data_IF_528937757488
#
_entry.id   IF_528937757488
#
_cell.length_a   1.000
_cell.length_b   1.000
_cell.length_c   1.000
_cell.angle_alpha   90.00
_cell.angle_beta   90.00
_cell.angle_gamma   90.00
#
_symmetry.space_group_name_H-M   'P 1'
#
loop_
_entity.id
_entity.type
_entity.pdbx_description
1 polymer ?
#
# COMPACT_ATOMS: atom_id res chain seq x y z
N UNK A 1 -45.83 -17.34 -9.19
CA UNK A 1 -45.36 -16.56 -7.73
C UNK A 1 -45.74 -16.83 -6.21
N UNK A 2 -44.93 -16.49 -5.49
CA UNK A 2 -45.06 -16.79 -3.55
C UNK A 2 -45.22 -15.80 -2.90
N UNK A 3 -46.03 -16.04 -1.82
CA UNK A 3 -46.22 -15.18 -0.84
C UNK A 3 -45.12 -14.80 -0.24
N UNK A 4 -45.09 -13.55 0.58
CA UNK A 4 -44.10 -13.70 2.07
C UNK A 4 -43.72 -14.62 2.65
N UNK A 5 -45.14 -14.91 3.57
CA UNK A 5 -45.04 -16.18 3.92
C UNK A 5 -45.02 -17.61 3.78
N UNK A 6 -44.66 -17.93 1.92
CA UNK A 6 -44.41 -19.03 1.63
C UNK A 6 -43.04 -18.97 1.38
N UNK A 7 -42.67 -17.94 0.85
CA UNK A 7 -40.86 -17.48 0.71
C UNK A 7 -39.99 -17.68 2.07
N UNK A 8 -40.71 -17.29 3.19
CA UNK A 8 -40.41 -17.18 4.79
C UNK A 8 -40.32 -19.34 5.37
N UNK A 9 -41.53 -19.80 4.73
CA UNK A 9 -41.39 -21.54 5.12
C UNK A 9 -40.10 -21.79 4.26
N UNK A 10 -40.10 -21.79 3.08
CA UNK A 10 -39.19 -22.26 2.20
C UNK A 10 -37.75 -22.13 2.35
N UNK A 11 -37.41 -20.51 2.56
CA UNK A 11 -35.99 -20.13 2.95
C UNK A 11 -35.63 -20.53 4.24
N UNK A 12 -36.58 -20.18 5.57
CA UNK A 12 -36.42 -20.48 6.76
C UNK A 12 -35.96 -18.98 7.08
N UNK A 13 -36.33 -17.92 6.29
CA UNK A 13 -35.52 -16.19 6.97
C UNK A 13 -37.37 -15.74 7.31
N UNK A 14 -37.49 -15.24 8.21
CA UNK A 14 -38.28 -14.75 8.79
C UNK A 14 -39.10 -13.64 8.19
N UNK A 15 -40.23 -14.02 8.16
CA UNK A 15 -41.41 -12.35 7.20
C UNK A 15 -40.61 -11.17 7.93
N UNK A 16 -40.02 -10.76 8.96
CA UNK A 16 -39.95 -9.20 9.18
C UNK A 16 -38.39 -9.37 8.61
N UNK A 17 -37.58 -10.41 8.13
CA UNK A 17 -36.07 -10.00 7.38
C UNK A 17 -36.50 -9.64 5.93
N UNK A 18 -37.45 -10.53 5.52
CA UNK A 18 -38.05 -10.34 4.20
C UNK A 18 -38.64 -9.09 4.23
N UNK A 19 -39.40 -8.51 5.08
CA UNK A 19 -39.66 -6.92 4.71
C UNK A 19 -38.50 -6.04 5.07
N UNK A 20 -37.86 -6.50 5.67
CA UNK A 20 -36.62 -5.61 6.26
C UNK A 20 -35.80 -5.25 4.39
N UNK A 21 -35.74 -6.50 3.72
CA UNK A 21 -35.02 -6.39 2.54
C UNK A 21 -35.89 -6.00 1.59
N UNK A 22 -36.93 -5.72 1.48
CA UNK A 22 -37.74 -4.86 0.94
C UNK A 22 -37.63 -3.13 1.08
N UNK A 23 -37.63 -2.84 2.60
CA UNK A 23 -37.19 -1.69 2.75
C UNK A 23 -35.81 -0.97 2.23
N UNK A 24 -35.25 -1.84 2.99
CA UNK A 24 -33.41 -1.19 2.29
C UNK A 24 -33.55 -1.50 0.73
N UNK A 25 -34.69 -1.72 0.32
CA UNK A 25 -34.79 -2.15 -1.63
C UNK A 25 -33.36 -2.94 -1.78
N UNK A 26 -32.74 -4.37 -1.06
CA UNK A 26 -32.46 -5.20 -1.04
C UNK A 26 -32.54 -6.38 -2.06
N UNK A 27 -33.98 -6.63 -1.57
CA UNK A 27 -34.85 -7.84 -2.30
C UNK A 27 -36.59 -6.93 -2.56
N UNK A 28 -37.07 -6.45 -3.58
CA UNK A 28 -38.20 -6.46 -3.74
C UNK A 28 -39.22 -6.88 -4.11
N UNK A 29 -40.23 -7.16 -4.49
CA UNK A 29 -41.32 -8.14 -4.49
C UNK A 29 -41.57 -7.52 -5.81
N UNK A 30 -41.88 -8.44 -7.13
CA UNK A 30 -42.16 -8.44 -8.18
C UNK A 30 -43.68 -7.87 -8.17
N UNK A 31 -44.52 -8.54 -7.41
CA UNK A 31 -45.86 -7.77 -7.49
C UNK A 31 -46.47 -7.68 -6.24
N UNK A 32 -47.21 -6.70 -5.48
CA UNK A 32 -47.98 -6.14 -4.51
C UNK A 32 -49.68 -6.15 -5.21
N UNK A 33 -50.17 -7.18 -4.39
CA UNK A 33 -51.36 -7.42 -5.30
C UNK A 33 -52.50 -6.37 -4.14
N UNK A 34 -53.86 -6.20 -4.85
CA UNK A 34 -54.83 -5.05 -4.45
C UNK A 34 -54.56 -4.99 -2.85
N UNK A 35 -55.09 -6.05 -2.55
CA UNK A 35 -55.29 -6.51 -1.03
C UNK A 35 -53.63 -6.09 -0.20
N UNK A 36 -52.50 -5.95 -1.02
CA UNK A 36 -51.24 -5.63 0.30
C UNK A 36 -50.10 -6.76 0.36
N UNK A 37 -50.47 -7.87 -0.41
CA UNK A 37 -49.50 -8.99 -0.37
C UNK A 37 -48.85 -8.85 -1.41
N UNK A 38 -47.32 -8.85 -1.25
CA UNK A 38 -46.33 -8.87 -1.60
C UNK A 38 -46.17 -10.43 -2.21
N UNK A 39 -45.91 -10.66 -3.35
CA UNK A 39 -45.58 -11.80 -4.12
C UNK A 39 -44.07 -11.60 -4.88
N UNK A 40 -42.91 -13.14 -4.71
CA UNK A 40 -41.93 -13.01 -5.23
C UNK A 40 -42.28 -14.17 -6.39
N UNK A 41 -41.40 -14.13 -7.49
CA UNK A 41 -40.97 -15.23 -8.35
C UNK A 41 -40.35 -15.86 -8.29
N UNK A 42 -39.78 -17.14 -9.05
CA UNK A 42 -38.72 -17.80 -8.75
C UNK A 42 -37.08 -17.44 -8.76
N UNK A 43 -37.17 -15.99 -9.96
CA UNK A 43 -36.11 -15.16 -9.74
C UNK A 43 -35.86 -14.35 -8.60
N UNK A 44 -36.44 -13.77 -8.00
CA UNK A 44 -36.36 -13.32 -6.64
C UNK A 44 -36.61 -14.39 -5.38
N UNK A 45 -36.58 -15.79 -5.88
CA UNK A 45 -35.70 -16.94 -4.88
C UNK A 45 -34.38 -16.65 -5.21
N UNK A 46 -34.16 -16.81 -6.54
CA UNK A 46 -32.76 -17.45 -6.65
C UNK A 46 -31.51 -15.47 -6.49
N UNK A 47 -32.52 -14.56 -6.45
CA UNK A 47 -31.52 -13.52 -6.11
C UNK A 47 -31.78 -13.83 -4.21
N UNK A 48 -32.38 -13.93 -3.72
CA UNK A 48 -32.36 -14.13 -2.13
C UNK A 48 -31.39 -15.17 -1.56
N UNK A 49 -31.16 -16.24 -2.69
CA UNK A 49 -30.79 -17.54 -2.64
C UNK A 49 -29.19 -16.44 -2.56
N UNK A 50 -28.57 -15.87 -3.16
CA UNK A 50 -27.42 -15.31 -3.35
C UNK A 50 -27.21 -13.88 -2.25
N UNK A 51 -28.45 -13.32 -1.65
CA UNK A 51 -28.20 -12.50 -0.50
C UNK A 51 -27.55 -13.24 0.88
N UNK A 52 -28.62 -14.78 0.62
CA UNK A 52 -28.21 -15.25 1.91
C UNK A 52 -26.45 -16.26 2.01
N UNK A 53 -26.37 -15.98 0.58
CA UNK A 53 -24.64 -16.62 0.40
C UNK A 53 -23.61 -15.66 0.71
N UNK A 54 -24.01 -14.47 0.57
CA UNK A 54 -22.73 -13.19 1.03
C UNK A 54 -23.29 -13.45 2.20
N UNK A 55 -24.09 -13.14 3.44
CA UNK A 55 -25.01 -13.49 4.59
C UNK A 55 -24.07 -14.47 5.29
N UNK A 56 -23.81 -15.58 4.59
CA UNK A 56 -22.64 -16.97 5.29
C UNK A 56 -21.34 -16.26 5.52
N UNK A 57 -20.57 -15.36 4.54
CA UNK A 57 -19.17 -14.67 4.72
C UNK A 57 -19.42 -13.37 5.29
N UNK A 58 -20.34 -13.10 6.05
CA UNK A 58 -19.93 -12.05 7.48
C UNK A 58 -20.11 -10.94 6.31
N UNK A 59 -20.99 -10.76 5.38
CA UNK A 59 -20.70 -9.21 4.57
C UNK A 59 -22.26 -8.59 5.04
N UNK A 60 -21.65 -7.33 5.41
CA UNK A 60 -23.42 -6.85 5.47
C UNK A 60 -24.19 -6.41 4.71
N UNK A 61 -25.30 -5.85 5.05
CA UNK A 61 -26.80 -6.29 3.63
C UNK A 61 -26.27 -4.78 2.55
N UNK A 62 -26.00 -3.65 3.57
CA UNK A 62 -25.30 -3.21 2.47
C UNK A 62 -24.79 -2.65 1.08
N UNK A 63 -23.61 -3.67 2.14
CA UNK A 63 -22.72 -3.53 0.81
C UNK A 63 -23.08 -5.13 0.05
N UNK A 64 -23.69 -5.81 0.10
CA UNK A 64 -24.20 -7.27 -0.44
C UNK A 64 -25.33 -5.81 -1.48
N UNK A 65 -26.02 -5.20 -1.60
CA UNK A 65 -26.97 -3.80 -1.90
C UNK A 65 -25.76 -3.82 -3.08
N UNK A 66 -24.52 -3.24 -2.55
CA UNK A 66 -24.06 -2.44 -3.85
C UNK A 66 -23.09 -3.23 -4.81
N UNK A 67 -23.04 -4.85 -3.89
CA UNK A 67 -22.23 -5.33 -5.10
C UNK A 67 -23.20 -6.11 -6.06
N UNK A 68 -24.58 -6.18 -5.54
CA UNK A 68 -26.05 -7.05 -6.21
C UNK A 68 -25.87 -5.57 -7.52
N UNK A 69 -26.15 -4.30 -7.22
CA UNK A 69 -26.48 -3.28 -8.13
C UNK A 69 -25.36 -2.75 -9.33
N UNK A 70 -24.43 -3.31 -9.04
CA UNK A 70 -22.88 -3.77 -9.90
C UNK A 70 -23.08 -3.55 -11.44
N UNK A 71 -22.97 -2.90 -12.50
CA UNK A 71 -23.02 -3.21 -13.53
C UNK A 71 -22.49 -4.19 -13.92
N UNK A 72 -20.79 -4.66 -13.31
CA UNK A 72 -19.37 -5.33 -13.54
C UNK A 72 -20.06 -6.58 -12.49
N UNK A 73 -21.30 -6.68 -11.74
CA UNK A 73 -21.56 -8.00 -11.59
C UNK A 73 -22.00 -9.22 -12.20
N UNK A 74 -21.23 -9.92 -12.22
CA UNK A 74 -20.93 -11.60 -12.57
C UNK A 74 -21.33 -12.54 -11.94
N UNK A 75 -22.47 -13.21 -11.57
CA UNK A 75 -23.21 -13.96 -10.80
C UNK A 75 -22.45 -15.28 -10.51
N UNK A 76 -21.87 -15.69 -11.75
CA UNK A 76 -21.40 -17.24 -11.63
C UNK A 76 -19.80 -16.68 -11.13
N UNK A 77 -19.00 -16.08 -11.52
CA UNK A 77 -17.87 -15.26 -10.34
C UNK A 77 -17.89 -14.83 -9.29
N UNK A 78 -19.12 -14.07 -8.91
CA UNK A 78 -19.52 -13.58 -7.26
C UNK A 78 -19.60 -15.31 -6.40
N UNK A 79 -20.38 -16.28 -7.68
CA UNK A 79 -20.77 -17.68 -6.71
C UNK A 79 -18.95 -18.13 -6.32
N UNK A 80 -18.02 -18.22 -7.07
CA UNK A 80 -17.12 -19.07 -6.97
C UNK A 80 -15.69 -18.12 -6.18
N UNK A 81 -15.95 -16.91 -6.07
CA UNK A 81 -15.48 -15.86 -4.79
C UNK A 81 -16.04 -16.17 -3.55
N UNK A 82 -17.51 -15.93 -3.69
CA UNK A 82 -18.03 -16.92 -2.24
C UNK A 82 -17.73 -17.85 -1.91
N UNK A 83 -17.61 -19.26 -3.14
CA UNK A 83 -17.28 -20.56 -2.57
C UNK A 83 -15.53 -20.64 -1.85
N UNK A 84 -14.77 -20.19 -2.73
CA UNK A 84 -13.32 -19.46 -2.55
C UNK A 84 -13.34 -18.96 -0.65
N UNK A 85 -14.22 -18.17 -0.57
CA UNK A 85 -14.14 -17.70 0.82
C UNK A 85 -14.78 -18.29 1.83
N UNK A 86 -15.87 -19.43 1.70
CA UNK A 86 -16.60 -20.27 2.71
C UNK A 86 -14.96 -21.45 2.79
N UNK A 87 -14.30 -21.69 1.78
CA UNK A 87 -13.60 -22.79 1.92
C UNK A 87 -12.58 -22.17 3.39
N UNK A 88 -12.41 -20.50 3.24
CA UNK A 88 -10.82 -20.61 3.81
C UNK A 88 -11.68 -20.20 5.28
N UNK A 89 -13.19 -19.49 5.33
CA UNK A 89 -13.82 -20.07 6.20
C UNK A 89 -13.45 -21.09 7.18
N UNK A 90 -14.08 -21.97 6.56
CA UNK A 90 -13.79 -23.30 6.90
C UNK A 90 -12.22 -24.18 7.03
N UNK A 91 -11.48 -23.77 6.50
CA UNK A 91 -10.43 -24.15 7.09
C UNK A 91 -9.88 -23.65 8.04
N UNK A 92 -10.23 -22.10 8.31
CA UNK A 92 -10.26 -20.94 9.92
C UNK A 92 -10.94 -22.11 10.71
N UNK A 93 -12.44 -22.58 10.36
CA UNK A 93 -12.93 -23.05 11.74
C UNK A 93 -12.50 -24.32 12.34
N UNK A 94 -11.64 -25.42 10.84
CA UNK A 94 -11.01 -26.64 11.37
C UNK A 94 -9.62 -26.54 11.60
N UNK A 95 -9.25 -25.34 11.55
CA UNK A 95 -7.96 -24.63 12.87
C UNK A 95 -8.12 -24.27 14.38
N UNK A 96 -9.68 -24.09 14.03
CA UNK A 96 -10.34 -23.74 15.72
C UNK A 96 -10.82 -24.51 16.09
N UNK A 97 -11.22 -25.61 15.69
CA UNK A 97 -11.65 -27.09 15.89
C UNK A 97 -10.77 -28.11 16.39
N UNK A 98 -9.90 -27.80 16.02
CA UNK A 98 -8.32 -28.41 15.92
C UNK A 98 -7.55 -27.96 17.33
N UNK A 99 -7.44 -26.43 17.85
CA UNK A 99 -7.15 -25.44 18.73
C UNK A 99 -8.08 -26.07 19.97
N UNK A 100 -9.74 -26.63 19.94
CA UNK A 100 -10.86 -27.05 20.72
C UNK A 100 -10.16 -28.25 21.02
N UNK A 101 -10.04 -29.45 20.21
CA UNK A 101 -9.67 -30.94 20.03
C UNK A 101 -8.59 -30.80 21.10
N UNK A 102 -7.38 -29.87 20.62
CA UNK A 102 -6.03 -29.98 21.80
C UNK A 102 -6.51 -29.73 23.15
N UNK A 103 -6.97 -28.91 23.76
CA UNK A 103 -7.59 -28.10 24.63
C UNK A 103 -8.26 -29.23 25.56
N UNK A 104 -9.06 -29.34 24.69
CA UNK A 104 -9.93 -30.94 25.72
C UNK A 104 -9.41 -32.21 26.01
N UNK A 105 -8.47 -32.46 24.87
CA UNK A 105 -7.16 -33.92 25.25
C UNK A 105 -6.10 -33.04 26.27
N UNK A 106 -6.47 -32.43 26.81
CA UNK A 106 -5.86 -31.83 28.29
C UNK A 106 -3.82 -31.59 27.52
N UNK A 107 -3.79 -31.55 26.32
CA UNK A 107 -2.94 -30.91 26.01
C UNK A 107 -2.23 -29.51 26.42
N UNK A 108 -2.12 -29.60 27.88
CA UNK A 108 -2.20 -28.00 28.24
C UNK A 108 -0.66 -27.12 27.86
N UNK A 109 -1.36 -25.94 26.91
CA UNK A 109 -0.99 -24.96 26.21
C UNK A 109 -1.97 -24.61 25.09
N UNK A 110 -3.09 -24.02 25.06
CA UNK A 110 -3.80 -23.58 24.29
C UNK A 110 -2.26 -22.54 23.21
N UNK A 111 -1.72 -22.97 22.68
CA UNK A 111 -0.85 -22.01 21.90
C UNK A 111 -1.33 -20.87 21.24
N UNK A 112 -1.62 -19.65 22.09
CA UNK A 112 -2.25 -18.82 21.30
C UNK A 112 -1.11 -17.95 20.27
N UNK A 113 0.26 -19.09 19.48
CA UNK A 113 0.89 -18.37 18.74
C UNK A 113 0.67 -17.89 17.47
N UNK A 114 -0.76 -18.09 16.94
CA UNK A 114 -0.71 -18.20 15.54
C UNK A 114 -1.46 -15.78 15.48
N UNK A 115 -1.33 -15.19 16.77
CA UNK A 115 -1.24 -14.39 17.63
C UNK A 115 -0.32 -13.90 18.16
N UNK A 116 0.43 -14.26 18.74
CA UNK A 116 2.12 -14.19 19.14
C UNK A 116 2.55 -13.53 18.90
N UNK A 117 2.59 -12.43 19.22
CA UNK A 117 3.90 -11.65 18.19
C UNK A 117 5.17 -11.36 18.79
N UNK A 118 4.97 -12.20 20.09
CA UNK A 118 6.90 -12.65 20.35
C UNK A 118 7.88 -12.64 19.48
N UNK A 119 8.01 -13.41 18.14
CA UNK A 119 8.22 -13.77 17.31
C UNK A 119 9.13 -12.55 16.50
N UNK A 120 8.18 -11.61 16.49
CA UNK A 120 8.31 -10.44 15.36
C UNK A 120 8.97 -9.46 16.75
N UNK A 121 8.56 -9.24 18.08
CA UNK A 121 9.35 -8.53 19.24
C UNK A 121 10.99 -9.06 19.34
N UNK A 122 11.16 -10.49 19.02
CA UNK A 122 12.75 -11.04 19.20
C UNK A 122 13.18 -10.80 17.87
N UNK A 123 12.71 -10.57 16.95
CA UNK A 123 13.26 -10.12 15.80
C UNK A 123 13.80 -8.21 15.85
N UNK A 124 12.48 -7.11 16.56
CA UNK A 124 13.08 -6.46 16.68
C UNK A 124 14.18 -6.33 17.73
N UNK A 125 14.32 -6.79 18.58
CA UNK A 125 15.35 -6.93 19.74
C UNK A 125 16.79 -7.36 19.26
N UNK A 126 16.55 -8.65 18.44
CA UNK A 126 17.90 -9.13 18.11
C UNK A 126 18.50 -7.91 16.79
N UNK A 127 17.47 -7.26 16.13
CA UNK A 127 18.01 -6.02 15.26
C UNK A 127 19.14 -4.92 15.99
N UNK A 128 18.23 -4.71 17.25
CA UNK A 128 18.77 -3.71 17.83
C UNK A 128 20.15 -4.39 18.55
N UNK A 129 20.48 -5.49 18.94
CA UNK A 129 21.48 -5.95 19.27
C UNK A 129 22.85 -6.34 18.34
N UNK A 130 22.44 -6.68 17.27
CA UNK A 130 23.47 -7.04 16.02
C UNK A 130 24.08 -5.62 15.47
N UNK A 131 22.92 -4.65 15.21
CA UNK A 131 22.95 -3.48 14.72
C UNK A 131 22.69 -2.26 15.35
N UNK A 132 23.48 -1.88 16.49
CA UNK A 132 23.86 -0.70 17.68
C UNK A 132 23.76 0.32 16.56
N UNK A 133 24.52 0.20 15.75
CA UNK A 133 25.41 1.41 15.36
C UNK A 133 24.34 2.04 13.94
N UNK A 134 23.49 1.06 13.35
CA UNK A 134 22.50 1.08 12.46
C UNK A 134 21.14 2.18 13.34
N UNK A 135 20.46 1.17 14.22
CA UNK A 135 20.25 1.90 15.19
C UNK A 135 20.23 3.65 15.82
N UNK A 136 21.05 3.53 16.09
CA UNK A 136 21.45 5.28 16.42
C UNK A 136 21.23 5.59 15.09
N UNK A 137 21.98 5.66 14.12
CA UNK A 137 21.87 6.32 13.09
C UNK A 137 20.31 6.89 12.39
N UNK A 138 19.58 5.36 12.39
CA UNK A 138 17.90 5.74 11.80
C UNK A 138 17.09 6.09 13.02
N UNK A 139 17.50 5.65 13.96
CA UNK A 139 16.29 6.27 15.14
C UNK A 139 17.14 7.17 16.26
N UNK A 140 18.21 7.30 15.83
CA UNK A 140 18.62 8.88 16.74
C UNK A 140 19.40 8.55 18.05
N UNK A 141 19.14 7.65 18.83
CA UNK A 141 19.73 6.62 19.76
C UNK A 141 19.11 5.47 19.96
N UNK A 142 19.90 4.39 21.04
CA UNK A 142 19.07 3.30 21.10
C UNK A 142 17.85 3.81 22.42
N UNK A 143 17.93 4.22 23.23
CA UNK A 143 16.35 4.88 23.56
C UNK A 143 15.43 5.11 22.67
N UNK A 144 15.53 6.09 21.59
CA UNK A 144 14.15 6.45 20.71
C UNK A 144 13.79 4.99 20.25
N UNK A 145 15.24 4.11 19.72
CA UNK A 145 14.45 3.04 19.40
C UNK A 145 13.48 1.93 20.25
N UNK A 146 14.18 2.03 21.64
CA UNK A 146 13.47 1.16 22.64
C UNK A 146 11.73 1.92 23.12
N UNK A 147 11.53 3.19 22.67
CA UNK A 147 10.02 4.13 22.44
C UNK A 147 9.34 3.54 21.59
N UNK A 148 10.11 3.31 20.35
CA UNK A 148 9.45 2.84 19.33
C UNK A 148 8.87 1.90 19.41
N UNK A 149 9.92 0.70 20.05
CA UNK A 149 9.50 -1.25 20.35
C UNK A 149 7.96 -0.67 21.37
N UNK A 150 8.22 0.16 22.41
CA UNK A 150 7.13 0.51 23.22
C UNK A 150 5.78 0.55 22.43
N UNK A 151 5.66 1.85 21.64
CA UNK A 151 4.95 1.98 21.01
C UNK A 151 3.98 0.77 20.00
N UNK A 152 5.33 0.21 19.30
CA UNK A 152 4.71 -1.10 18.81
C UNK A 152 3.86 -2.12 19.57
N UNK A 153 4.51 -2.40 20.63
CA UNK A 153 3.62 -3.42 21.53
C UNK A 153 2.46 -2.63 22.02
N UNK A 154 2.34 -1.09 22.80
CA UNK A 154 0.46 -0.61 22.70
C UNK A 154 -0.03 -0.75 21.68
N UNK A 155 0.61 -1.38 20.26
CA UNK A 155 -0.46 -1.37 18.92
C UNK A 155 -0.81 -2.29 18.73
N UNK A 156 -0.18 -3.66 19.31
CA UNK A 156 -0.22 -4.85 19.01
C UNK A 156 -1.20 -5.49 18.40
N UNK A 157 -2.28 -5.09 18.64
CA UNK A 157 -2.89 -6.24 18.43
C UNK A 157 -4.11 -5.26 16.56
N UNK A 158 -3.70 -3.93 16.55
CA UNK A 158 -3.65 -3.67 15.23
C UNK A 158 -2.44 -4.31 14.16
N UNK A 159 -1.03 -4.01 14.45
CA UNK A 159 0.09 -5.05 13.74
C UNK A 159 -0.18 -6.09 13.90
N UNK A 160 -0.52 -6.91 14.65
CA UNK A 160 -1.60 -8.71 14.29
C UNK A 160 -2.48 -8.64 13.24
N UNK A 161 -3.09 -8.00 13.62
CA UNK A 161 -4.63 -7.93 12.53
C UNK A 161 -3.42 -7.79 10.84
N UNK A 162 -2.89 -6.68 10.67
CA UNK A 162 -2.56 -6.14 9.60
C UNK A 162 -1.76 -7.23 9.30
N UNK A 163 -0.49 -8.02 10.04
CA UNK A 163 0.45 -8.62 9.44
C UNK A 163 -0.24 -9.90 9.01
N UNK A 164 -1.59 -10.52 9.60
CA UNK A 164 -1.90 -11.77 9.27
C UNK A 164 -2.90 -11.23 7.83
N UNK A 165 -3.47 -9.55 8.26
CA UNK A 165 -3.87 -9.77 6.33
C UNK A 165 -2.78 -9.50 5.31
N UNK A 166 -1.57 -9.34 5.50
CA UNK A 166 -0.90 -8.83 4.59
C UNK A 166 0.12 -10.10 4.06
N UNK A 167 0.04 -10.84 5.14
CA UNK A 167 1.66 -11.91 5.45
C UNK A 167 0.87 -13.13 5.65
N UNK A 168 -0.52 -13.35 5.59
CA UNK A 168 -0.72 -14.55 6.19
C UNK A 168 -0.90 -15.06 7.39
N UNK A 169 0.77 -14.87 8.43
CA UNK A 169 0.41 -15.75 9.55
C UNK A 169 1.87 -14.31 9.83
N UNK A 170 1.75 -14.40 11.24
CA UNK A 170 2.78 -13.78 12.07
C UNK A 170 3.97 -14.17 11.80
N UNK A 171 4.26 -15.26 11.80
CA UNK A 171 5.96 -16.15 11.50
C UNK A 171 6.11 -15.34 10.48
N UNK A 172 5.03 -15.54 8.86
CA UNK A 172 5.86 -15.29 8.00
C UNK A 172 6.03 -13.44 7.99
N UNK A 173 5.34 -12.91 8.72
CA UNK A 173 5.41 -11.45 9.26
C UNK A 173 7.36 -11.39 9.90
N UNK A 174 7.21 -11.65 10.91
CA UNK A 174 8.52 -11.91 11.12
C UNK A 174 9.68 -12.25 10.71
N UNK A 175 9.61 -13.09 9.69
CA UNK A 175 10.48 -13.48 9.01
C UNK A 175 10.70 -12.67 7.71
N UNK A 176 9.58 -11.71 7.02
CA UNK A 176 10.10 -10.95 6.12
C UNK A 176 10.53 -9.69 7.13
N UNK A 177 10.19 -9.13 7.89
CA UNK A 177 11.09 -7.86 8.79
C UNK A 177 11.88 -8.30 9.05
N UNK A 178 12.44 -9.37 9.47
CA UNK A 178 13.87 -10.42 9.38
C UNK A 178 14.83 -9.62 8.59
N UNK A 179 14.26 -10.22 7.36
CA UNK A 179 14.85 -9.72 5.96
C UNK A 179 15.01 -8.41 5.32
N UNK A 180 13.81 -7.48 5.97
CA UNK A 180 13.75 -6.52 5.49
C UNK A 180 14.88 -5.65 6.29
N UNK A 181 14.89 -5.87 7.18
CA UNK A 181 16.58 -5.64 8.33
C UNK A 181 17.12 -5.89 7.29
N UNK A 182 18.21 -6.98 6.75
CA UNK A 182 19.11 -7.51 6.27
C UNK A 182 18.98 -6.79 4.91
N UNK A 183 17.91 -6.50 4.12
CA UNK A 183 17.74 -5.44 2.83
C UNK A 183 18.86 -4.68 2.44
N UNK A 184 19.06 -4.23 1.52
CA UNK A 184 20.20 -3.57 0.74
C UNK A 184 18.85 -1.65 1.11
N UNK A 185 18.31 -1.92 1.26
CA UNK A 185 17.71 -0.42 1.48
C UNK A 185 17.83 0.41 2.59
N UNK A 186 18.23 -0.40 3.92
CA UNK A 186 18.68 0.14 4.84
C UNK A 186 20.22 0.76 4.57
N UNK A 187 21.10 0.23 3.74
CA UNK A 187 22.18 0.47 3.59
C UNK A 187 22.03 2.01 1.99
N UNK A 188 20.87 2.13 1.70
CA UNK A 188 20.88 3.46 0.73
C UNK A 188 21.11 4.66 1.72
N UNK A 189 20.22 4.78 2.79
CA UNK A 189 20.36 5.80 3.66
C UNK A 189 21.84 6.04 4.29
N UNK A 190 23.03 5.30 4.00
CA UNK A 190 23.90 5.40 4.09
C UNK A 190 24.59 5.79 3.50
N UNK A 191 24.34 5.13 2.05
CA UNK A 191 25.36 6.19 0.88
C UNK A 191 24.63 7.30 0.87
N UNK A 192 23.03 7.91 0.86
CA UNK A 192 23.23 8.79 0.88
C UNK A 192 23.52 9.64 1.69
N UNK A 193 23.64 9.44 3.19
CA UNK A 193 24.16 10.41 3.43
C UNK A 193 25.45 10.81 4.00
N UNK A 194 26.29 9.34 2.96
CA UNK A 194 27.55 9.79 2.63
C UNK A 194 27.63 10.82 1.63
N UNK A 195 26.69 10.46 0.55
CA UNK A 195 26.91 12.38 -0.56
C UNK A 195 26.57 13.53 0.03
N UNK A 196 25.58 13.43 0.95
CA UNK A 196 25.20 14.13 1.73
C UNK A 196 26.05 14.92 2.26
N UNK A 197 26.65 14.39 3.37
CA UNK A 197 27.89 14.79 4.32
C UNK A 197 28.91 15.48 3.00
N UNK A 198 29.64 14.60 1.79
CA UNK A 198 30.75 15.38 1.28
C UNK A 198 30.29 16.91 0.92
N UNK A 199 28.98 16.82 0.03
CA UNK A 199 28.79 17.83 -0.26
C UNK A 199 28.27 19.06 0.82
N UNK A 200 27.44 18.62 1.98
CA UNK A 200 27.27 19.89 2.90
C UNK A 200 28.05 20.12 3.70
N UNK A 201 29.22 19.00 3.80
CA UNK A 201 30.85 19.46 4.34
C UNK A 201 31.61 20.01 3.56
N UNK A 202 31.77 20.26 2.32
CA UNK A 202 32.47 20.34 1.37
C UNK A 202 33.69 19.49 1.19
N UNK A 203 33.49 18.17 1.59
CA UNK A 203 34.87 17.10 1.49
C UNK A 203 35.60 16.54 0.04
N UNK A 204 34.27 16.85 -1.08
CA UNK A 204 34.75 16.82 -1.74
C UNK A 204 34.99 17.76 -3.12
N UNK A 205 36.38 18.31 -3.14
CA UNK A 205 36.93 19.45 -3.39
C UNK A 205 36.32 19.76 -4.98
N UNK A 206 35.97 19.22 -6.32
CA UNK A 206 35.36 19.22 -7.22
C UNK A 206 33.87 19.44 -6.77
N UNK A 207 32.99 18.99 -6.46
CA UNK A 207 31.59 19.20 -5.90
C UNK A 207 31.62 20.79 -5.59
N UNK A 208 32.28 20.78 -4.36
CA UNK A 208 32.30 21.77 -3.45
C UNK A 208 32.52 23.44 -4.26
N UNK A 209 33.18 23.65 -5.37
CA UNK A 209 33.40 24.25 -6.35
C UNK A 209 32.37 24.83 -7.45
N UNK A 210 31.47 23.46 -8.19
CA UNK A 210 30.41 23.65 -8.85
C UNK A 210 29.25 24.11 -7.94
N UNK A 211 29.13 23.53 -6.56
CA UNK A 211 27.84 23.71 -6.22
C UNK A 211 28.36 25.61 -5.90
N UNK A 212 29.30 26.03 -5.61
CA UNK A 212 29.52 27.28 -4.89
C UNK A 212 29.48 28.75 -6.21
N UNK A 213 29.84 28.27 -7.59
CA UNK A 213 29.93 28.31 -8.84
C UNK A 213 27.96 28.52 -8.63
N UNK A 214 27.14 27.12 -8.66
CA UNK A 214 25.36 27.55 -8.93
C UNK A 214 24.98 28.53 -8.25
N UNK A 215 25.21 28.71 -6.95
CA UNK A 215 24.62 29.86 -5.97
C UNK A 215 25.52 31.17 -5.86
N UNK A 216 26.15 31.04 -6.73
CA UNK A 216 26.71 32.54 -6.67
C UNK A 216 25.94 33.94 -7.03
N UNK A 217 24.97 34.06 -7.76
CA UNK A 217 23.92 34.39 -8.08
C UNK A 217 22.95 33.68 -8.49
N UNK A 218 21.65 33.71 -7.02
CA UNK A 218 20.11 33.25 -7.45
C UNK A 218 19.05 33.80 -8.29
N UNK A 219 19.54 35.29 -8.95
CA UNK A 219 18.77 35.83 -9.39
C UNK A 219 19.07 35.08 -11.06
N UNK A 220 19.82 34.29 -11.38
CA UNK A 220 20.38 33.67 -12.60
C UNK A 220 18.89 32.90 -13.34
N UNK A 221 18.66 32.58 -14.26
CA UNK A 221 17.63 31.73 -14.90
C UNK A 221 18.32 30.18 -14.94
N UNK A 222 17.81 29.45 -14.04
CA UNK A 222 18.12 28.21 -13.79
C UNK A 222 18.50 27.40 -15.09
N UNK A 223 17.81 27.65 -16.14
CA UNK A 223 18.05 27.09 -17.49
C UNK A 223 18.82 27.45 -18.34
N UNK A 224 19.73 28.37 -18.04
CA UNK A 224 21.10 28.97 -18.47
C UNK A 224 22.25 27.73 -19.26
N UNK A 225 22.23 27.83 -20.26
CA UNK A 225 23.58 26.55 -20.56
C UNK A 225 24.91 26.74 -19.91
N UNK A 226 25.27 27.93 -19.34
CA UNK A 226 26.55 27.75 -18.20
C UNK A 226 25.82 27.23 -16.95
N UNK A 227 24.61 27.59 -16.61
CA UNK A 227 24.42 26.24 -15.24
C UNK A 227 24.12 25.23 -15.40
N UNK A 228 23.27 24.73 -16.82
CA UNK A 228 23.71 23.41 -17.00
C UNK A 228 24.55 22.68 -17.32
N UNK A 229 25.96 23.41 -18.11
CA UNK A 229 27.09 22.64 -17.92
C UNK A 229 27.51 22.31 -16.43
N UNK A 230 27.13 23.29 -15.57
CA UNK A 230 27.75 22.91 -14.45
C UNK A 230 26.85 22.20 -13.34
N UNK A 231 25.35 21.46 -14.13
CA UNK A 231 24.32 20.77 -13.41
C UNK A 231 24.76 19.35 -14.08
N UNK A 232 24.92 19.36 -15.30
CA UNK A 232 26.00 17.99 -15.89
C UNK A 232 27.09 17.62 -15.44
N UNK A 233 28.18 18.55 -15.05
CA UNK A 233 29.14 18.27 -14.14
C UNK A 233 29.02 17.76 -12.88
N UNK A 234 28.20 17.99 -11.69
CA UNK A 234 27.75 17.86 -10.90
C UNK A 234 27.13 16.31 -10.63
N UNK A 235 26.17 16.54 -11.91
CA UNK A 235 25.33 14.92 -12.28
C UNK A 235 26.72 13.75 -12.72
N UNK A 236 27.70 14.03 -13.79
CA UNK A 236 28.41 12.88 -13.38
C UNK A 236 29.71 12.41 -12.36
N UNK A 237 30.11 13.99 -11.99
CA UNK A 237 30.81 13.65 -10.68
C UNK A 237 29.84 12.64 -9.81
N UNK A 238 28.87 12.87 -9.43
CA UNK A 238 28.22 12.70 -8.44
C UNK A 238 27.71 10.54 -8.95
N UNK A 239 27.28 10.58 -10.29
CA UNK A 239 27.22 9.17 -10.93
C UNK A 239 28.42 8.44 -10.80
N UNK A 240 29.67 8.89 -11.36
CA UNK A 240 31.03 8.40 -10.92
C UNK A 240 31.42 7.96 -9.67
N UNK A 241 31.66 8.75 -8.97
CA UNK A 241 32.24 8.69 -7.46
C UNK A 241 31.32 8.58 -6.43
N UNK A 242 30.28 8.85 -6.33
CA UNK A 242 29.30 7.78 -5.60
C UNK A 242 28.20 6.43 -5.86
N UNK A 243 28.43 5.22 -5.36
CA UNK A 243 28.23 3.96 -5.68
C UNK A 243 26.74 4.04 -5.97
N UNK A 244 25.86 4.65 -5.01
CA UNK A 244 24.21 4.66 -5.07
C UNK A 244 24.36 5.46 -6.17
N UNK A 245 24.84 6.10 -6.94
CA UNK A 245 24.40 7.10 -8.44
C UNK A 245 24.54 6.23 -9.84
N UNK A 246 25.48 4.90 -9.28
CA UNK A 246 26.24 3.88 -10.28
C UNK A 246 25.47 2.73 -10.63
N UNK A 247 24.65 2.35 -9.53
CA UNK A 247 24.33 0.92 -9.90
C UNK A 247 22.64 1.23 -10.57
N UNK A 248 22.13 -0.01 -10.84
CA UNK A 248 21.22 -0.39 -11.36
C UNK A 248 19.91 0.79 -11.12
N UNK A 249 19.26 1.44 -10.59
CA UNK A 249 18.36 2.19 -9.95
C UNK A 249 19.19 3.58 -9.44
N UNK A 250 20.64 3.53 -9.84
CA UNK A 250 21.80 5.21 -9.35
C UNK A 250 20.84 6.36 -9.71
N UNK A 251 19.88 5.61 -11.19
CA UNK A 251 19.31 6.90 -12.00
C UNK A 251 18.56 7.51 -11.47
N UNK A 252 17.31 7.04 -10.53
CA UNK A 252 16.43 6.89 -9.73
C UNK A 252 16.59 7.24 -8.91
N UNK A 253 17.82 6.95 -8.38
CA UNK A 253 18.43 7.90 -7.02
C UNK A 253 18.71 8.92 -7.14
N UNK A 254 19.46 9.27 -8.21
CA UNK A 254 19.57 10.72 -8.08
C UNK A 254 18.27 11.55 -8.56
N UNK A 255 17.71 11.18 -9.16
CA UNK A 255 16.00 11.74 -9.25
C UNK A 255 15.64 11.95 -7.84
N UNK A 256 15.33 11.65 -6.74
CA UNK A 256 14.94 11.63 -5.59
C UNK A 256 16.07 12.53 -4.94
N UNK A 257 17.30 12.41 -4.92
CA UNK A 257 18.22 13.31 -5.14
C UNK A 257 17.86 14.86 -5.10
N UNK A 258 17.82 14.37 -6.32
CA UNK A 258 17.26 16.23 -7.01
C UNK A 258 15.88 16.69 -6.22
N UNK A 259 15.02 15.52 -5.64
CA UNK A 259 13.48 16.36 -5.49
C UNK A 259 13.85 16.56 -3.88
N UNK A 260 15.11 15.85 -3.21
CA UNK A 260 15.28 16.48 -1.40
C UNK A 260 15.57 18.11 -1.58
N UNK A 261 16.25 18.51 -2.50
CA UNK A 261 16.39 19.96 -3.27
C UNK A 261 15.22 21.03 -2.98
N UNK A 262 13.96 20.40 -3.31
CA UNK A 262 12.74 20.80 -3.65
C UNK A 262 11.70 20.89 -2.88
N UNK A 263 11.75 19.70 -2.11
CA UNK A 263 10.50 19.38 -1.66
C UNK A 263 11.00 19.26 0.18
N UNK A 264 12.15 18.51 0.30
CA UNK A 264 12.30 17.93 1.72
C UNK A 264 13.00 19.25 2.59
N UNK A 265 11.88 20.13 3.73
CA UNK A 265 12.28 20.90 4.22
C UNK A 265 13.95 21.18 4.87
N UNK A 266 14.15 20.08 5.43
CA UNK A 266 15.35 19.77 6.37
C UNK A 266 16.52 19.73 5.64
N UNK A 267 16.22 18.75 4.49
CA UNK A 267 17.86 19.39 3.51
C UNK A 267 17.47 20.73 2.94
N UNK A 268 16.42 21.25 2.79
CA UNK A 268 16.44 22.46 1.95
C UNK A 268 17.55 23.46 3.04
N UNK A 269 16.98 23.26 4.07
CA UNK A 269 16.92 24.34 5.43
C UNK A 269 18.83 24.30 5.31
N UNK A 270 19.35 23.03 5.67
CA UNK A 270 20.96 22.81 6.02
C UNK A 270 21.52 23.57 4.69
N UNK A 271 20.84 23.48 3.27
CA UNK A 271 21.81 23.64 2.37
C UNK A 271 21.68 25.15 2.39
N UNK A 272 20.38 25.93 2.66
CA UNK A 272 20.07 27.29 2.67
C UNK A 272 20.98 28.03 3.69
N UNK A 273 21.29 27.56 5.08
CA UNK A 273 22.00 27.98 6.26
C UNK A 273 23.58 27.85 5.53
N UNK A 274 23.96 27.16 4.72
CA UNK A 274 25.37 26.98 4.16
C UNK A 274 25.69 27.98 3.10
N UNK A 275 24.67 28.27 1.97
CA UNK A 275 24.84 28.80 0.43
C UNK A 275 23.75 30.16 0.63
N UNK A 276 23.03 30.25 1.76
CA UNK A 276 21.91 31.68 1.35
C UNK A 276 20.75 30.86 1.45
N UNK A 277 19.96 31.91 1.81
CA UNK A 277 18.34 31.47 1.78
C UNK A 277 18.00 31.39 0.63
N UNK A 278 16.95 30.46 0.07
CA UNK A 278 17.16 30.44 -1.60
C UNK A 278 17.55 29.30 -2.24
N UNK A 279 18.87 29.13 -1.62
CA UNK A 279 19.97 28.55 -2.74
C UNK A 279 19.58 26.68 -2.86
N UNK A 280 18.88 25.85 -1.63
CA UNK A 280 18.39 24.75 -1.88
C UNK A 280 17.23 24.70 -3.39
N UNK A 281 16.38 25.59 -3.01
CA UNK A 281 15.47 25.52 -4.33
C UNK A 281 15.92 25.91 -5.62
N UNK A 282 16.68 26.75 -5.33
CA UNK A 282 17.57 27.06 -6.67
C UNK A 282 18.52 26.22 -7.36
N UNK A 283 19.00 25.44 -6.63
CA UNK A 283 20.40 23.97 -7.06
C UNK A 283 19.21 22.90 -7.48
N UNK A 284 18.42 22.78 -6.95
CA UNK A 284 17.38 21.60 -7.46
C UNK A 284 15.95 22.21 -8.45
N UNK A 285 15.98 23.39 -8.86
CA UNK A 285 15.39 23.57 -10.25
C UNK A 285 16.33 23.74 -11.61
N UNK A 286 17.46 24.32 -11.02
CA UNK A 286 18.93 23.85 -12.05
C UNK A 286 18.79 22.26 -12.42
N UNK A 287 19.20 21.78 -11.29
CA UNK A 287 19.33 20.41 -11.30
C UNK A 287 17.92 19.54 -11.76
N UNK A 288 16.95 20.09 -11.57
CA UNK A 288 15.87 19.50 -12.35
C UNK A 288 15.92 19.69 -13.64
N UNK A 289 15.89 20.76 -13.96
CA UNK A 289 15.63 21.25 -15.74
C UNK A 289 17.01 20.04 -16.12
N UNK A 290 17.72 20.37 -15.86
CA UNK A 290 19.09 19.27 -16.68
C UNK A 290 18.28 17.95 -16.84
N UNK A 291 17.51 16.93 -15.86
CA UNK A 291 16.93 16.20 -15.68
C UNK A 291 15.83 16.14 -16.89
N UNK A 292 15.16 17.23 -17.45
CA UNK A 292 14.06 17.10 -18.35
C UNK A 292 13.26 16.56 -17.80
N UNK A 293 12.47 15.53 -18.07
CA UNK A 293 11.09 14.78 -18.01
C UNK A 293 11.77 13.68 -17.69
N UNK A 294 12.70 13.33 -17.05
CA UNK A 294 13.31 12.39 -16.52
C UNK A 294 12.64 11.80 -15.06
N UNK A 295 11.90 10.58 -14.50
CA UNK A 295 11.10 10.44 -13.45
C UNK A 295 11.45 8.65 -13.24
N UNK A 296 11.40 8.03 -12.46
CA UNK A 296 11.47 6.89 -12.12
C UNK A 296 10.05 5.90 -12.89
N UNK A 297 10.49 5.06 -13.76
CA UNK A 297 9.23 3.92 -13.86
C UNK A 297 7.37 4.28 -13.30
N UNK A 298 7.96 4.08 -11.83
CA UNK A 298 6.99 3.86 -11.04
C UNK A 298 5.97 5.02 -10.81
N UNK A 299 6.82 6.16 -10.90
CA UNK A 299 5.95 7.81 -10.93
C UNK A 299 5.17 7.74 -11.86
N UNK A 300 5.73 7.22 -13.37
CA UNK A 300 4.92 7.78 -14.60
C UNK A 300 4.25 6.95 -14.47
N UNK A 301 3.94 5.28 -14.23
CA UNK A 301 3.01 4.14 -14.19
C UNK A 301 1.88 5.04 -13.38
N UNK A 302 1.96 5.31 -12.31
CA UNK A 302 1.00 5.70 -11.11
C UNK A 302 0.37 7.43 -11.89
N UNK A 303 1.17 8.19 -12.46
CA UNK A 303 0.81 9.48 -13.55
C UNK A 303 -0.22 8.88 -14.18
N UNK A 304 0.00 8.16 -15.04
CA UNK A 304 -0.50 7.14 -16.33
C UNK A 304 -2.18 6.23 -15.61
N UNK A 305 -1.93 6.03 -14.78
CA UNK A 305 -3.22 5.12 -14.06
C UNK A 305 -4.01 6.40 -13.71
N UNK A 306 -4.25 7.34 -13.32
CA UNK A 306 -4.39 8.49 -12.87
C UNK A 306 -4.93 9.81 -14.03
N UNK A 307 -4.44 9.46 -14.74
CA UNK A 307 -4.76 10.63 -16.17
C UNK A 307 -5.92 10.77 -16.44
N UNK A 308 -6.75 10.09 -16.07
CA UNK A 308 -8.17 9.66 -16.76
C UNK A 308 -8.99 8.66 -15.67
N UNK A 309 -9.43 9.52 -14.38
CA UNK A 309 -10.42 8.92 -13.22
C UNK A 309 -11.98 8.75 -13.84
N UNK A 310 -12.02 8.93 -15.51
CA UNK A 310 -13.34 8.45 -15.68
C UNK A 310 -13.41 7.09 -16.52
N UNK A 311 -12.13 6.27 -16.61
CA UNK A 311 -12.00 5.49 -17.28
C UNK A 311 -12.32 4.38 -16.05
N UNK A 312 -12.91 2.70 -17.22
CA UNK A 312 -13.61 2.03 -15.98
C UNK A 312 -12.06 1.05 -15.28
N UNK A 313 -12.27 1.11 -13.69
CA UNK A 313 -10.85 0.41 -13.15
C UNK A 313 -10.77 -1.24 -13.59
N UNK A 314 -11.89 -1.47 -14.35
CA UNK A 314 -11.54 -3.19 -14.48
C UNK A 314 -11.10 -3.42 -16.25
N UNK A 315 -11.29 -2.26 -17.23
CA UNK A 315 -10.97 -1.92 -18.89
C UNK A 315 -9.17 -2.43 -18.36
N UNK A 316 -8.98 -3.62 -19.85
CA UNK A 316 -7.91 -3.51 -20.15
C UNK A 316 -6.74 -2.77 -19.95
N UNK A 317 -6.74 -1.37 -20.44
CA UNK A 317 -6.44 -0.38 -20.20
C UNK A 317 -5.47 -0.14 -19.04
N UNK A 318 -6.70 0.11 -18.10
CA UNK A 318 -6.45 0.06 -16.43
C UNK A 318 -5.50 -1.12 -16.19
N UNK A 319 -5.85 -2.09 -16.23
CA UNK A 319 -5.22 -3.20 -15.83
C UNK A 319 -4.08 -3.40 -16.17
N UNK A 320 -3.99 -3.45 -17.51
CA UNK A 320 -2.52 -3.42 -18.00
C UNK A 320 -1.16 -2.30 -17.15
N UNK A 321 -1.75 -1.36 -16.83
CA UNK A 321 -1.13 -0.19 -15.98
C UNK A 321 -0.79 -0.80 -14.60
N UNK A 322 -2.15 -1.42 -13.99
CA UNK A 322 -1.27 -1.89 -13.00
C UNK A 322 -0.72 -3.43 -12.60
N UNK A 323 -0.77 -4.11 -13.89
CA UNK A 323 0.48 -5.29 -13.82
C UNK A 323 1.75 -4.84 -14.21
N UNK A 324 1.74 -3.61 -15.04
CA UNK A 324 3.08 -3.21 -15.19
C UNK A 324 3.59 -2.32 -13.90
N UNK A 325 2.52 -1.69 -12.86
CA UNK A 325 3.38 -1.42 -11.33
C UNK A 325 3.71 -2.09 -10.99
N UNK A 326 3.08 -3.49 -10.66
CA UNK A 326 3.05 -4.90 -10.34
C UNK A 326 4.62 -5.40 -10.81
N UNK A 327 4.83 -5.23 -11.93
CA UNK A 327 5.89 -5.91 -12.30
C UNK A 327 7.12 -4.82 -12.27
N UNK A 328 7.34 -3.90 -11.81
CA UNK A 328 7.50 -2.57 -11.71
C UNK A 328 8.08 -3.17 -9.94
N UNK A 329 7.66 -3.24 -9.43
CA UNK A 329 7.52 -3.12 -8.10
C UNK A 329 7.81 -4.34 -7.50
N UNK A 330 8.05 -5.78 -8.09
CA UNK A 330 8.62 -7.36 -8.17
C UNK A 330 9.95 -6.39 -8.15
N UNK A 331 10.28 -6.17 -9.49
CA UNK A 331 11.48 -5.84 -9.99
C UNK A 331 12.61 -5.38 -8.88
N UNK A 332 11.81 -4.08 -7.90
CA UNK A 332 12.34 -3.33 -7.43
C UNK A 332 12.22 -4.01 -5.73
N UNK A 333 11.77 -4.69 -5.82
CA UNK A 333 11.72 -5.28 -4.37
C UNK A 333 12.84 -6.76 -4.29
N UNK A 334 12.85 -7.57 -5.45
CA UNK A 334 14.05 -8.48 -5.86
C UNK A 334 15.72 -7.56 -5.67
N UNK A 335 15.63 -6.45 -6.52
CA UNK A 335 17.14 -5.76 -6.43
C UNK A 335 16.76 -5.77 -4.89
N UNK A 336 16.69 -4.44 -4.39
CA UNK A 336 16.35 -4.41 -2.61
C UNK A 336 16.54 -5.23 -2.15
N UNK A 337 16.11 -6.92 -2.08
CA UNK A 337 15.90 -7.77 -1.13
C UNK A 337 14.60 -7.70 -0.21
N UNK A 338 13.24 -7.09 -0.73
CA UNK A 338 12.60 -6.66 0.06
C UNK A 338 11.15 -7.82 0.14
N UNK A 339 10.62 -8.39 1.06
CA UNK A 339 9.46 -9.19 1.74
C UNK A 339 8.53 -8.13 1.53
N UNK A 340 7.48 -8.43 0.47
CA UNK A 340 6.58 -7.29 1.13
C UNK A 340 5.06 -8.36 1.37
N UNK A 341 5.19 -9.22 1.75
CA UNK A 341 4.36 -10.64 1.77
C UNK A 341 3.20 -10.62 0.29
N UNK A 342 2.76 -11.79 0.37
CA UNK A 342 1.93 -12.43 -0.92
C UNK A 342 0.61 -11.49 -0.98
N UNK A 343 -0.02 -11.26 0.08
CA UNK A 343 -1.01 -10.10 -0.14
C UNK A 343 -0.79 -8.39 -0.21
N UNK A 344 0.38 -8.29 -0.76
CA UNK A 344 0.78 -6.62 -0.96
C UNK A 344 -0.68 -5.84 -1.75
N UNK A 345 -0.99 -6.29 -2.50
CA UNK A 345 -1.60 -4.93 -3.64
C UNK A 345 -2.75 -5.12 -3.00
N UNK A 346 -3.69 -6.41 -2.10
CA UNK A 346 -4.83 -6.49 -1.52
C UNK A 346 -5.17 -5.25 -0.32
N UNK A 347 -3.67 -5.23 0.54
CA UNK A 347 -3.27 -4.06 1.62
C UNK A 347 -3.41 -3.17 1.20
N UNK A 348 -2.66 -2.82 0.17
CA UNK A 348 -2.54 -1.10 -0.85
C UNK A 348 -3.83 -0.61 -0.84
N UNK A 349 -4.65 -1.41 -1.82
CA UNK A 349 -6.33 -1.27 -2.18
C UNK A 349 -6.90 -0.74 -0.65
N UNK A 350 -6.66 -1.73 0.35
CA UNK A 350 -7.74 -1.28 1.45
C UNK A 350 -7.52 0.42 1.95
N UNK A 351 -5.82 0.52 2.04
CA UNK A 351 -5.49 1.70 2.51
C UNK A 351 -5.81 3.05 1.06
N UNK A 352 -5.67 2.47 -0.01
CA UNK A 352 -6.30 3.57 -0.62
C UNK A 352 -7.86 4.20 -0.87
N UNK A 353 -8.55 3.04 -0.02
CA UNK A 353 -10.36 3.06 -0.16
C UNK A 353 -10.72 3.44 1.25
N UNK A 354 -9.78 3.50 2.21
CA UNK A 354 -10.55 3.43 3.88
C UNK A 354 -9.48 3.89 4.75
N UNK A 355 -8.35 3.82 4.17
CA UNK A 355 -7.39 4.87 5.42
C UNK A 355 -7.34 6.52 4.75
N UNK A 356 -7.79 7.48 5.53
CA UNK A 356 -8.29 8.85 5.70
C UNK A 356 -6.70 9.40 5.14
N UNK A 357 -5.73 9.08 6.19
CA UNK A 357 -4.51 9.65 5.23
C UNK A 357 -3.80 9.50 4.18
N UNK A 358 -4.24 7.69 3.58
CA UNK A 358 -3.57 7.74 2.31
C UNK A 358 -4.81 8.27 1.18
N UNK A 359 -6.02 8.27 1.19
CA UNK A 359 -6.55 9.24 0.93
C UNK A 359 -6.42 10.36 0.75
N UNK A 360 -6.51 11.45 1.84
CA UNK A 360 -5.76 12.77 1.49
C UNK A 360 -5.08 13.14 0.69
N UNK A 361 -3.71 11.76 1.26
CA UNK A 361 -2.54 12.61 0.35
C UNK A 361 -2.32 11.94 -0.58
N UNK A 362 -3.27 11.23 -1.47
CA UNK A 362 -3.13 10.55 -2.91
C UNK A 362 -3.72 11.86 -3.79
N UNK A 363 -5.11 11.96 -3.07
CA UNK A 363 -6.16 12.84 -3.81
C UNK A 363 -5.33 14.17 -3.83
N UNK A 364 -4.53 14.89 -2.93
CA UNK A 364 -3.91 15.96 -2.84
C UNK A 364 -2.70 15.81 -3.95
N UNK A 365 -2.00 14.57 -4.41
CA UNK A 365 -1.09 14.64 -4.86
C UNK A 365 -1.78 14.32 -6.61
N UNK A 366 -2.87 13.88 -6.72
CA UNK A 366 -3.31 12.92 -8.21
C UNK A 366 -4.44 13.69 -8.27
N UNK A 367 -5.34 14.36 -7.46
CA UNK A 367 -6.99 15.17 -7.71
C UNK A 367 -7.79 14.53 -7.14
N UNK A 368 -8.39 14.73 -7.08
CA UNK A 368 -10.14 13.98 -6.10
C UNK A 368 -10.34 12.87 -6.60
N UNK A 369 -10.58 11.71 -5.62
CA UNK A 369 -11.09 10.89 -6.18
C UNK A 369 -9.95 9.83 -6.95
N UNK A 370 -8.86 9.93 -6.93
CA UNK A 370 -7.29 9.32 -7.50
C UNK A 370 -6.91 8.07 -6.25
N UNK A 371 -7.41 8.41 -5.15
CA UNK A 371 -7.06 7.17 -4.13
C UNK A 371 -8.13 6.20 -3.90
N UNK A 372 -9.60 6.44 -4.41
CA UNK A 372 -10.63 5.67 -4.72
C UNK A 372 -10.07 4.92 -6.15
N UNK A 373 -9.89 5.41 -7.34
CA UNK A 373 -9.56 4.69 -8.53
C UNK A 373 -8.38 4.29 -8.63
N UNK A 374 -7.51 3.87 -7.57
CA UNK A 374 -6.20 3.61 -7.55
C UNK A 374 -6.38 2.17 -6.97
N UNK A 375 -7.27 1.99 -5.36
CA UNK A 375 -7.50 1.34 -4.80
C UNK A 375 -8.86 0.37 -5.15
N UNK A 376 -9.57 0.68 -6.08
CA UNK A 376 -10.44 0.09 -7.40
C UNK A 376 -9.69 -0.88 -8.01
N UNK A 377 -8.76 -0.20 -8.70
CA UNK A 377 -8.00 -1.22 -9.65
C UNK A 377 -6.95 -2.12 -9.56
N UNK A 378 -6.40 -1.85 -8.24
CA UNK A 378 -5.66 -2.56 -7.53
C UNK A 378 -6.40 -3.88 -7.39
N UNK A 379 -7.48 -3.54 -6.65
CA UNK A 379 -8.65 -4.87 -5.80
C UNK A 379 -9.18 -5.47 -6.93
N UNK A 380 -9.59 -5.36 -7.97
CA UNK A 380 -9.66 -5.65 -9.32
C UNK A 380 -8.51 -6.61 -9.85
N UNK A 381 -7.82 -5.89 -10.13
CA UNK A 381 -6.08 -6.60 -10.48
C UNK A 381 -5.93 -7.51 -9.51
N UNK A 382 -5.78 -8.09 -8.56
CA UNK A 382 -5.63 -8.60 -7.31
C UNK A 382 -6.67 -10.11 -7.34
N UNK A 383 -7.99 -9.95 -7.43
CA UNK A 383 -9.39 -10.47 -7.39
C UNK A 383 -9.10 -11.75 -8.96
N UNK A 384 -8.44 -10.90 -9.69
CA UNK A 384 -8.28 -11.87 -10.78
C UNK A 384 -6.62 -12.69 -11.26
N UNK A 385 -6.20 -12.24 -10.60
CA UNK A 385 -4.80 -12.64 -10.78
C UNK A 385 -4.60 -14.06 -9.41
N UNK A 386 -5.26 -14.24 -8.21
CA UNK A 386 -4.60 -15.12 -7.27
C UNK A 386 -5.82 -16.18 -7.52
N UNK A 387 -5.82 -16.88 -8.67
CA UNK A 387 -6.41 -17.90 -8.75
C UNK A 387 -5.47 -19.18 -8.46
#
# INVERSE_FOLDING_TARGET
MRTVKQVSDLTGISVRALHYYDEIGLLKPNKITDAGYRLYDDESIKTLQQILFFKEIDIPLREVKEIMSSQYFDKVEALKNQKKLLILKRKRLDELIELINQTLRGEGNIDFKEFDMSEYFDVLEEFKREHRNKVIKIYGSVEKYNEYIERVKSNEEKIAKMAIKQYGTIEKFAKAIKTNFSSDILNLGEKFDRYKNDCLKEKHPKLKELYRKLVEDLSRNHSSTDLQEIAKEITDISKKDYEIFSMDTGDDNWYYMVQNYLVNPMWIEEVDKKYGSGAGKFIGQVLKTYLRDRKPKINTLYEKLVEDLSRDCSSREVQSIVEEIDNEMKRSNEFYKIDNGERYFDYMSELYLQDSNYIKVTDKNYGDGASKFIGEAFKIYFDNNNC
#
